data_IF_444693727500
#
_entry.id   IF_444693727500
#
_cell.length_a   1.000
_cell.length_b   1.000
_cell.length_c   1.000
_cell.angle_alpha   90.00
_cell.angle_beta   90.00
_cell.angle_gamma   90.00
#
_symmetry.space_group_name_H-M   'P 1'
#
loop_
_entity.id
_entity.type
_entity.pdbx_description
1 polymer ?
#
# COMPACT_ATOMS: atom_id res chain seq x y z
N UNK A 1 -7.01 -14.95 -5.82
CA UNK A 1 -6.41 -14.60 -4.57
C UNK A 1 -6.60 -12.87 -4.64
N UNK A 2 -7.05 -12.21 -3.88
CA UNK A 2 -7.45 -10.74 -3.92
C UNK A 2 -6.41 -9.65 -3.50
N UNK A 3 -5.97 -8.87 -4.53
CA UNK A 3 -4.39 -7.97 -3.74
C UNK A 3 -5.05 -6.48 -4.19
N UNK A 4 -4.60 -5.67 -3.34
CA UNK A 4 -4.82 -4.13 -3.39
C UNK A 4 -3.54 -3.78 -3.53
N UNK A 5 -3.33 -2.56 -4.29
CA UNK A 5 -2.38 -2.03 -4.72
C UNK A 5 -2.40 -0.39 -4.04
N UNK A 6 -2.21 0.46 -2.90
CA UNK A 6 -2.69 1.56 -2.76
C UNK A 6 -1.52 2.56 -2.73
N UNK A 7 -0.86 3.46 -4.01
CA UNK A 7 -0.13 4.73 -4.00
C UNK A 7 -0.84 5.70 -3.46
N UNK A 8 -1.46 5.88 -1.73
CA UNK A 8 -2.31 7.00 -1.48
C UNK A 8 -1.79 8.33 -1.69
N UNK A 9 -2.96 9.43 -2.07
CA UNK A 9 -2.80 10.92 -1.78
C UNK A 9 -3.78 12.17 -0.88
N UNK A 10 -3.62 12.42 -0.61
CA UNK A 10 -4.25 13.03 0.19
C UNK A 10 -5.87 13.77 -0.39
N UNK A 11 -7.20 13.63 0.05
CA UNK A 11 -8.26 13.68 -1.07
C UNK A 11 -8.10 15.25 -1.69
N UNK A 12 -7.52 16.09 -0.72
CA UNK A 12 -7.77 17.92 -0.84
C UNK A 12 -6.54 17.84 -2.39
N UNK A 13 -5.37 16.92 -2.09
CA UNK A 13 -4.43 17.57 -3.11
C UNK A 13 -4.87 17.01 -4.22
N UNK A 14 -5.22 18.49 -5.26
CA UNK A 14 -5.07 18.84 -6.23
C UNK A 14 -5.85 17.84 -7.30
N UNK A 15 -6.74 18.13 -7.99
CA UNK A 15 -7.00 17.70 -9.77
C UNK A 15 -5.95 16.94 -10.08
N UNK A 16 -4.87 17.32 -10.07
CA UNK A 16 -3.46 16.96 -10.94
C UNK A 16 -3.34 15.56 -10.61
N UNK A 17 -3.36 15.68 -9.07
CA UNK A 17 -2.69 14.05 -8.75
C UNK A 17 -4.17 12.69 -9.22
N UNK A 18 -4.79 13.24 -9.64
CA UNK A 18 -6.66 12.25 -9.77
C UNK A 18 -5.91 11.49 -10.87
N UNK A 19 -5.24 12.63 -11.77
CA UNK A 19 -5.29 12.30 -13.31
C UNK A 19 -3.67 11.55 -13.48
N UNK A 20 -2.80 11.26 -12.54
CA UNK A 20 -1.42 10.50 -12.50
C UNK A 20 -1.60 8.83 -11.93
N UNK A 21 -1.56 8.39 -13.17
CA UNK A 21 -1.37 6.60 -13.06
C UNK A 21 0.21 6.50 -12.00
N UNK A 22 -0.56 5.33 -10.76
CA UNK A 22 0.49 5.63 -10.31
C UNK A 22 1.63 4.49 -10.13
N UNK A 23 2.41 4.86 -11.38
CA UNK A 23 3.71 3.56 -11.81
C UNK A 23 4.23 2.76 -11.45
N UNK A 24 4.23 2.79 -10.01
CA UNK A 24 5.11 1.96 -9.69
C UNK A 24 4.39 0.70 -8.98
N UNK A 25 3.16 1.34 -8.46
CA UNK A 25 1.90 0.08 -8.26
C UNK A 25 1.62 -0.56 -9.65
N UNK A 26 1.66 0.49 -10.76
CA UNK A 26 1.02 -0.23 -11.91
C UNK A 26 2.10 -0.94 -12.50
N UNK A 27 3.22 -0.86 -12.52
CA UNK A 27 4.75 -1.81 -12.54
C UNK A 27 4.62 -3.11 -11.87
N UNK A 28 4.08 -3.03 -10.32
CA UNK A 28 4.08 -4.78 -9.54
C UNK A 28 2.50 -4.92 -10.02
N UNK A 29 1.67 -4.21 -10.23
CA UNK A 29 0.51 -5.25 -11.09
C UNK A 29 1.05 -6.09 -12.31
N UNK A 30 1.38 -5.20 -13.49
CA UNK A 30 1.37 -5.97 -14.27
C UNK A 30 2.63 -7.02 -14.69
N UNK A 31 3.48 -6.84 -13.87
CA UNK A 31 4.45 -8.52 -13.37
C UNK A 31 3.86 -9.24 -12.31
N UNK A 32 3.06 -8.95 -11.22
CA UNK A 32 2.50 -10.20 -11.01
C UNK A 32 1.51 -10.52 -12.06
N UNK A 33 0.90 -9.61 -12.75
CA UNK A 33 0.03 -10.38 -13.80
C UNK A 33 0.52 -11.56 -14.40
N UNK A 34 1.71 -11.01 -15.09
CA UNK A 34 2.89 -11.86 -15.96
C UNK A 34 3.03 -13.05 -15.37
N UNK A 35 3.24 -12.84 -14.15
CA UNK A 35 3.98 -14.17 -12.98
C UNK A 35 2.83 -15.11 -12.58
N UNK A 36 1.81 -14.20 -12.23
CA UNK A 36 0.53 -15.51 -11.75
C UNK A 36 -0.97 -14.89 -12.50
N UNK A 37 -1.29 -14.88 -13.22
CA UNK A 37 -2.49 -14.27 -14.35
C UNK A 37 -3.50 -14.84 -13.78
N UNK A 38 -3.53 -16.37 -13.36
CA UNK A 38 -4.95 -17.00 -13.22
C UNK A 38 -5.49 -17.10 -12.00
N UNK A 39 -4.16 -16.45 -10.91
CA UNK A 39 -4.48 -17.13 -9.60
C UNK A 39 -4.85 -15.13 -8.81
N UNK A 40 -4.66 -14.66 -9.32
CA UNK A 40 -4.78 -13.36 -8.52
C UNK A 40 -5.41 -11.96 -9.49
N UNK A 41 -6.36 -11.24 -8.67
CA UNK A 41 -6.73 -10.69 -8.79
C UNK A 41 -6.02 -8.85 -8.36
N UNK A 42 -5.89 -7.81 -9.12
CA UNK A 42 -5.09 -7.05 -8.86
C UNK A 42 -6.39 -4.98 -8.75
N UNK A 43 -6.31 -4.80 -7.72
CA UNK A 43 -6.88 -3.70 -7.35
C UNK A 43 -5.89 -2.72 -7.32
N UNK A 44 -6.43 -1.05 -8.44
CA UNK A 44 -5.28 -0.25 -7.84
C UNK A 44 -5.78 0.98 -7.36
N UNK A 45 -5.37 1.75 -6.34
CA UNK A 45 -6.35 2.86 -5.38
C UNK A 45 -5.17 3.98 -5.51
N UNK A 46 -5.72 5.15 -5.52
CA UNK A 46 -4.91 5.96 -5.06
C UNK A 46 -5.87 7.06 -3.90
N UNK A 47 -6.63 6.92 -3.88
CA UNK A 47 -7.91 7.53 -3.32
C UNK A 47 -8.21 6.44 -1.85
N UNK A 48 -7.70 7.31 -0.25
CA UNK A 48 -7.64 6.58 0.97
C UNK A 48 -9.44 6.18 1.12
N UNK A 49 -10.75 7.26 0.91
CA UNK A 49 -11.60 7.07 0.96
C UNK A 49 -12.23 5.43 -0.18
N UNK A 50 -11.91 5.74 -1.21
CA UNK A 50 -12.01 4.51 -2.38
C UNK A 50 -11.44 3.36 -2.16
N UNK A 51 -10.07 3.61 -1.37
CA UNK A 51 -9.50 2.45 -0.71
C UNK A 51 -10.47 1.76 0.29
N UNK A 52 -10.85 2.30 1.15
CA UNK A 52 -11.74 1.90 2.54
C UNK A 52 -12.93 1.37 2.57
N UNK A 53 -13.89 2.12 0.71
CA UNK A 53 -15.14 1.70 0.52
C UNK A 53 -14.94 -0.03 0.16
N UNK A 54 -13.70 -0.21 -0.99
CA UNK A 54 -13.15 -1.37 -1.41
C UNK A 54 -13.25 -2.38 -0.44
N UNK A 55 -12.79 -1.91 0.96
CA UNK A 55 -12.79 -2.68 1.34
C UNK A 55 -13.41 -3.42 2.61
N UNK A 56 -14.84 -2.48 2.45
CA UNK A 56 -16.00 -2.60 3.40
C UNK A 56 -16.65 -3.79 2.38
N UNK A 57 -16.62 -3.66 1.39
CA UNK A 57 -17.20 -4.24 0.01
C UNK A 57 -16.61 -6.10 -0.02
N UNK A 58 -15.56 -5.92 -0.33
CA UNK A 58 -14.40 -6.98 -0.20
C UNK A 58 -13.64 -7.16 0.40
N UNK A 59 -12.75 -7.12 1.70
CA UNK A 59 -11.60 -7.06 2.29
C UNK A 59 -10.26 -7.91 1.40
N UNK A 60 -9.38 -7.43 1.12
CA UNK A 60 -7.90 -8.33 0.12
C UNK A 60 -7.61 -9.28 1.24
N UNK A 61 -6.80 -10.19 0.17
CA UNK A 61 -5.78 -11.30 1.27
C UNK A 61 -5.13 -10.45 1.61
N UNK A 62 -4.20 -9.30 0.56
CA UNK A 62 -2.83 -8.76 0.49
C UNK A 62 -3.48 -6.81 0.16
N UNK A 63 -2.49 -6.46 1.13
CA UNK A 63 -2.52 -4.59 0.99
C UNK A 63 -1.25 -4.39 0.63
N UNK A 64 -0.93 -3.93 -0.43
CA UNK A 64 0.28 -3.24 -0.77
C UNK A 64 0.17 -1.54 -0.80
N UNK A 65 1.24 -1.21 0.49
CA UNK A 65 1.34 0.71 0.04
C UNK A 65 2.76 0.99 -0.38
N UNK A 66 2.65 1.48 -1.23
CA UNK A 66 4.11 2.71 -1.63
C UNK A 66 4.05 3.84 -0.44
N UNK A 67 5.27 3.71 -0.18
CA UNK A 67 6.09 4.73 1.54
C UNK A 67 6.74 5.55 0.06
N UNK A 68 6.39 6.99 0.56
CA UNK A 68 6.77 8.28 0.03
C UNK A 68 6.55 8.95 1.32
N UNK A 69 7.89 10.37 1.67
CA UNK A 69 7.63 11.47 2.50
C UNK A 69 6.52 11.77 2.45
N UNK A 70 5.54 12.20 1.43
CA UNK A 70 4.30 12.81 1.81
C UNK A 70 3.42 12.15 2.21
N UNK A 71 3.21 10.81 1.89
CA UNK A 71 2.34 9.75 2.32
C UNK A 71 2.70 8.87 3.48
N UNK A 72 3.27 9.03 4.40
CA UNK A 72 3.77 8.00 5.49
C UNK A 72 2.60 8.27 6.50
N UNK A 73 2.65 9.47 6.83
CA UNK A 73 1.47 10.09 7.90
C UNK A 73 0.11 9.70 6.98
N UNK A 74 -0.29 9.34 5.96
CA UNK A 74 -1.57 8.96 5.71
C UNK A 74 -1.68 7.50 5.86
N UNK A 75 -0.39 6.59 5.18
CA UNK A 75 -0.34 5.01 5.22
C UNK A 75 -0.37 4.87 7.04
N UNK A 76 0.35 5.08 7.56
CA UNK A 76 0.40 4.91 8.81
C UNK A 76 -1.18 4.81 9.66
N UNK A 77 -1.68 5.72 9.63
CA UNK A 77 -2.88 6.15 10.04
C UNK A 77 -4.22 4.91 9.45
N UNK A 78 -4.29 5.05 7.77
CA UNK A 78 -4.89 4.06 7.50
C UNK A 78 -4.33 2.74 7.64
N UNK A 79 -3.54 1.92 7.62
CA UNK A 79 -2.94 1.18 7.50
C UNK A 79 -2.88 0.59 9.48
N UNK A 80 -3.02 1.25 9.96
CA UNK A 80 -3.74 0.94 11.39
C UNK A 80 -4.70 0.59 11.36
N UNK A 81 -5.81 1.42 11.42
CA UNK A 81 -7.22 1.32 10.68
C UNK A 81 -7.21 -0.16 10.61
N UNK A 82 -6.79 -0.42 8.80
CA UNK A 82 -7.18 -1.19 8.53
C UNK A 82 -6.98 -2.67 9.22
N UNK A 83 -5.97 -2.82 9.66
CA UNK A 83 -5.27 -3.98 10.52
C UNK A 83 -6.24 -3.93 11.72
N UNK A 84 -6.30 -3.03 12.29
CA UNK A 84 -7.56 -3.43 13.81
C UNK A 84 -8.90 -3.89 13.01
N UNK A 85 -9.58 -3.37 11.56
CA UNK A 85 -10.59 -3.56 11.29
C UNK A 85 -10.53 -4.22 10.42
N UNK A 86 -9.70 -5.35 9.67
CA UNK A 86 -9.14 -6.07 8.60
C UNK A 86 -8.25 -7.10 8.81
N UNK A 87 -8.04 -7.75 10.27
CA UNK A 87 -6.87 -7.93 10.83
C UNK A 87 -6.72 -9.46 9.62
N UNK A 88 -7.39 -10.06 8.94
CA UNK A 88 -6.93 -11.10 8.38
C UNK A 88 -5.98 -10.72 6.88
N UNK A 89 -5.97 -9.37 6.69
CA UNK A 89 -5.58 -8.79 5.39
C UNK A 89 -3.87 -8.58 5.72
N UNK A 90 -2.97 -9.12 5.07
CA UNK A 90 -1.83 -8.81 5.36
C UNK A 90 -1.10 -7.34 4.87
N UNK A 91 -0.57 -6.41 5.02
CA UNK A 91 0.03 -5.34 5.21
C UNK A 91 1.32 -5.62 4.70
N UNK A 92 1.70 -5.22 3.52
CA UNK A 92 3.05 -4.74 2.76
C UNK A 92 2.92 -3.55 2.74
N UNK A 93 4.56 -3.18 2.53
CA UNK A 93 4.62 -1.59 2.57
C UNK A 93 6.15 -1.71 1.50
N UNK A 94 6.06 -0.79 0.99
CA UNK A 94 7.70 -0.58 -0.15
C UNK A 94 7.84 1.45 -0.44
N UNK A 95 9.23 1.23 -1.20
CA UNK A 95 9.16 2.79 -1.47
C UNK A 95 10.22 3.19 -0.56
N UNK A 96 10.98 4.32 -1.54
CA UNK A 96 12.03 4.62 -1.16
C UNK A 96 12.21 5.79 0.08
N UNK A 97 11.05 5.39 0.99
CA UNK A 97 10.69 6.39 1.78
C UNK A 97 11.45 5.39 3.48
N UNK A 98 12.44 4.86 3.25
CA UNK A 98 13.63 4.07 4.56
C UNK A 98 14.51 4.48 3.89
N UNK A 99 15.15 4.57 5.57
CA UNK A 99 16.81 4.40 5.75
C UNK A 99 17.05 3.70 4.95
N UNK A 100 18.71 3.35 5.30
CA UNK A 100 19.70 2.81 4.90
C UNK A 100 19.92 1.97 6.06
N UNK A 101 19.81 2.37 7.20
CA UNK A 101 20.63 1.90 8.18
C UNK A 101 19.51 0.91 8.51
N UNK A 102 19.76 -0.33 9.62
CA UNK A 102 19.35 -1.38 10.14
C UNK A 102 18.52 -1.02 10.60
N UNK A 103 18.81 -0.36 12.00
CA UNK A 103 18.70 0.24 13.04
C UNK A 103 17.41 1.32 12.57
N UNK A 104 17.17 1.61 12.09
CA UNK A 104 16.22 2.77 11.58
C UNK A 104 15.01 1.75 10.82
N UNK A 105 15.39 1.24 10.18
CA UNK A 105 14.54 -0.18 9.06
C UNK A 105 13.70 -0.79 10.75
N UNK A 106 15.13 -1.38 11.51
CA UNK A 106 14.17 -1.76 12.96
C UNK A 106 12.90 -1.18 13.69
N UNK A 107 13.09 0.59 13.86
CA UNK A 107 12.43 1.03 14.45
C UNK A 107 10.87 1.14 13.96
N UNK A 108 11.38 1.53 12.28
CA UNK A 108 10.10 2.07 11.22
C UNK A 108 9.48 0.39 11.69
N UNK A 109 9.58 -0.34 11.72
CA UNK A 109 8.58 -1.45 11.62
C UNK A 109 8.29 -1.64 13.11
N UNK A 110 9.37 -1.18 13.60
CA UNK A 110 8.35 -1.23 15.74
C UNK A 110 7.31 -0.41 15.42
N UNK A 111 7.72 0.73 14.37
CA UNK A 111 6.66 1.66 15.07
C UNK A 111 5.57 1.38 13.95
N UNK A 112 5.47 0.85 12.96
CA UNK A 112 4.63 0.44 12.26
C UNK A 112 4.33 -0.79 12.16
N UNK A 113 4.24 -1.69 13.14
CA UNK A 113 3.68 -2.77 13.65
C UNK A 113 2.40 -3.83 12.94
N UNK A 114 1.74 -2.85 11.95
CA UNK A 114 0.44 -3.42 11.16
C UNK A 114 1.22 -4.13 10.04
N UNK A 115 2.18 -3.62 9.62
CA UNK A 115 3.16 -3.93 8.25
C UNK A 115 3.52 -5.18 9.04
N UNK A 116 3.44 -6.42 7.94
CA UNK A 116 4.33 -7.56 8.19
C UNK A 116 5.71 -7.65 7.58
N UNK A 117 5.56 -6.96 6.32
CA UNK A 117 6.74 -7.00 5.45
C UNK A 117 7.17 -5.31 4.45
N UNK A 118 8.63 -4.85 4.75
CA UNK A 118 8.80 -3.65 3.61
C UNK A 118 9.76 -3.71 2.99
N UNK A 119 9.21 -3.79 1.24
CA UNK A 119 10.28 -4.38 0.45
C UNK A 119 11.27 -2.72 -0.24
N UNK A 120 12.64 -3.03 0.28
CA UNK A 120 13.62 -1.66 -0.13
C UNK A 120 13.77 -2.35 -1.49
N UNK A 121 13.94 -1.16 -2.15
CA UNK A 121 14.08 -0.70 -3.67
C UNK A 121 15.97 -1.27 -3.50
N UNK A 122 15.72 -2.30 -4.08
CA UNK A 122 17.64 -2.69 -3.98
C UNK A 122 18.51 -2.30 -5.21
#
# INVERSE_FOLDING_TARGET
MLVYFADLAHTYSTRNESLMVPLNIGYLKSYVLTQHKNNVDIKLFKDPNKLLKAFYKKPPDLLGLSNYSWNEDLNFKIGKFIKMEFPRTTIISGGPNMDDKTEHRIDFLKKNDHISYYIVDG
#
